data_IF_303549918902
#
_entry.id   IF_303549918902
#
_cell.length_a   1.000
_cell.length_b   1.000
_cell.length_c   1.000
_cell.angle_alpha   90.00
_cell.angle_beta   90.00
_cell.angle_gamma   90.00
#
_symmetry.space_group_name_H-M   'P 1'
#
loop_
_entity.id
_entity.type
_entity.pdbx_description
1 polymer ?
#
# COMPACT_ATOMS: atom_id res chain seq x y z
N UNK A 1 12.62 -11.39 25.22
CA UNK A 1 12.12 -10.13 25.31
C UNK A 1 13.29 -9.06 24.95
N UNK A 2 12.93 -8.69 23.58
CA UNK A 2 14.09 -7.47 22.93
C UNK A 2 12.79 -6.54 22.18
N UNK A 3 13.28 -5.25 22.81
CA UNK A 3 12.44 -4.00 22.73
C UNK A 3 11.89 -3.81 21.18
N UNK A 4 11.47 -3.88 20.64
CA UNK A 4 10.70 -3.25 19.34
C UNK A 4 10.76 -1.58 19.18
N UNK A 5 11.07 -1.01 18.32
CA UNK A 5 11.50 0.44 18.12
C UNK A 5 11.05 1.61 18.88
N UNK A 6 11.50 2.22 19.55
CA UNK A 6 11.55 3.51 20.01
C UNK A 6 11.26 4.70 18.77
N UNK A 7 10.03 4.96 18.45
CA UNK A 7 9.74 5.68 16.77
C UNK A 7 9.91 7.39 17.85
N UNK A 8 10.47 7.98 16.96
CA UNK A 8 11.11 9.32 16.85
C UNK A 8 9.56 10.14 17.52
N UNK A 9 9.52 10.38 18.39
CA UNK A 9 8.31 11.32 18.81
C UNK A 9 9.27 12.66 18.79
N UNK A 10 8.27 13.18 18.13
CA UNK A 10 8.79 14.76 18.03
C UNK A 10 7.35 15.43 18.50
N UNK A 11 7.60 16.58 19.68
CA UNK A 11 6.85 17.53 20.29
C UNK A 11 6.37 18.77 19.08
N UNK A 12 5.24 18.49 19.44
CA UNK A 12 4.76 19.60 18.57
C UNK A 12 3.50 20.50 18.81
N UNK A 13 3.81 20.70 20.71
CA UNK A 13 2.31 21.22 21.08
C UNK A 13 2.89 23.24 21.19
N UNK A 14 3.77 23.42 20.55
CA UNK A 14 4.31 24.45 20.34
C UNK A 14 4.28 25.22 19.53
N UNK A 15 4.58 24.15 18.52
CA UNK A 15 4.54 24.35 16.72
C UNK A 15 3.38 25.35 16.61
N UNK A 16 3.46 26.66 15.86
CA UNK A 16 2.55 27.23 15.21
C UNK A 16 2.27 26.47 13.49
N UNK A 17 0.74 26.35 13.54
CA UNK A 17 -0.04 26.35 12.11
C UNK A 17 0.91 25.97 11.14
N UNK A 18 1.17 27.55 10.42
CA UNK A 18 2.15 27.54 9.26
C UNK A 18 3.26 26.97 9.39
N UNK A 19 4.36 26.81 10.60
CA UNK A 19 5.23 26.08 10.91
C UNK A 19 5.33 24.30 10.92
N UNK A 20 4.10 23.72 11.35
CA UNK A 20 3.52 22.49 11.05
C UNK A 20 3.49 22.29 9.70
N UNK A 21 2.55 23.53 8.81
CA UNK A 21 2.64 23.07 7.44
C UNK A 21 3.97 22.46 6.32
N UNK A 22 4.92 24.08 7.20
CA UNK A 22 6.25 24.35 6.29
C UNK A 22 6.89 22.46 6.64
N UNK A 23 6.85 22.13 7.95
CA UNK A 23 7.77 20.82 8.16
C UNK A 23 6.56 19.55 7.40
N UNK A 24 5.85 19.78 6.65
CA UNK A 24 4.92 18.70 6.82
C UNK A 24 5.39 18.89 5.09
N UNK A 25 5.88 20.20 4.29
CA UNK A 25 6.17 19.93 3.01
C UNK A 25 7.76 19.52 2.87
N UNK A 26 8.22 19.82 3.83
CA UNK A 26 9.76 19.61 4.25
C UNK A 26 9.97 18.06 4.12
N UNK A 27 9.03 17.57 4.92
CA UNK A 27 8.88 15.88 4.80
C UNK A 27 8.87 15.27 3.87
N UNK A 28 7.70 15.58 2.87
CA UNK A 28 7.32 15.17 1.54
C UNK A 28 8.45 15.67 1.04
N UNK A 29 9.05 16.59 0.84
CA UNK A 29 10.05 16.67 0.13
C UNK A 29 11.47 15.78 -0.07
N UNK A 30 11.68 15.63 1.14
CA UNK A 30 12.88 14.55 1.60
C UNK A 30 12.50 13.46 1.18
N UNK A 31 10.98 13.43 1.31
CA UNK A 31 10.73 11.63 0.91
C UNK A 31 11.06 11.55 -0.59
N UNK A 32 10.19 13.01 -1.21
CA UNK A 32 10.41 12.06 -2.75
C UNK A 32 12.24 12.12 -3.01
N UNK A 33 13.15 13.35 -2.81
CA UNK A 33 14.78 13.07 -2.54
C UNK A 33 15.08 11.62 -2.25
N UNK A 34 14.60 11.17 -1.15
CA UNK A 34 15.25 9.64 -1.09
C UNK A 34 14.07 8.25 -1.87
N UNK A 35 13.42 8.80 -3.22
CA UNK A 35 12.47 8.08 -4.16
C UNK A 35 11.39 7.64 -3.29
N UNK A 36 11.34 7.77 -2.59
CA UNK A 36 10.05 7.46 -1.44
C UNK A 36 8.79 7.61 -2.27
N UNK A 37 8.04 8.70 -2.33
CA UNK A 37 6.92 9.35 -2.77
C UNK A 37 7.94 9.88 -4.25
N UNK A 38 6.75 10.12 -5.28
CA UNK A 38 6.73 10.64 -6.54
C UNK A 38 5.65 11.60 -7.06
N UNK A 39 4.64 11.55 -6.20
CA UNK A 39 3.40 12.73 -6.59
C UNK A 39 4.04 13.98 -4.99
N UNK A 40 2.88 14.65 -4.93
CA UNK A 40 2.88 15.91 -3.62
C UNK A 40 1.83 15.41 -3.24
N UNK A 41 1.07 14.86 -3.17
CA UNK A 41 0.13 14.20 -1.85
C UNK A 41 0.49 13.82 -0.66
N UNK A 42 -0.42 13.16 -0.19
CA UNK A 42 -0.32 12.17 0.82
C UNK A 42 0.43 10.77 0.48
N UNK A 43 1.76 10.81 1.31
CA UNK A 43 2.22 9.80 0.64
C UNK A 43 2.08 7.73 0.57
N UNK A 44 1.21 7.67 1.69
CA UNK A 44 0.43 6.51 1.31
C UNK A 44 0.41 5.83 0.00
N UNK A 45 -0.30 6.46 -1.08
CA UNK A 45 -0.16 5.90 -2.56
C UNK A 45 1.39 5.43 -2.67
N UNK A 46 1.77 6.31 -2.73
CA UNK A 46 3.33 6.46 -3.60
C UNK A 46 3.75 5.31 -2.97
N UNK A 47 4.55 5.41 -1.42
CA UNK A 47 4.78 4.80 -0.63
C UNK A 47 4.43 2.76 -0.43
N UNK A 48 3.24 2.71 -1.08
CA UNK A 48 2.85 1.23 -1.38
C UNK A 48 3.01 0.82 -2.64
N UNK A 49 3.00 1.62 -3.74
CA UNK A 49 3.30 1.37 -4.64
C UNK A 49 4.82 1.19 -4.61
N UNK A 50 5.77 1.39 -4.08
CA UNK A 50 7.35 1.51 -4.07
C UNK A 50 7.67 0.15 -3.40
N UNK A 51 6.90 -0.42 -2.10
CA UNK A 51 6.87 -1.47 -1.30
C UNK A 51 6.17 -2.39 -1.93
N UNK A 52 5.19 -2.47 -3.02
CA UNK A 52 4.93 -3.49 -4.27
C UNK A 52 6.00 -4.03 -5.23
N UNK A 53 6.31 -2.78 -5.87
CA UNK A 53 7.53 -2.36 -6.55
C UNK A 53 8.67 -3.42 -6.55
N UNK A 54 8.83 -3.37 -5.17
CA UNK A 54 10.45 -3.90 -4.37
C UNK A 54 9.87 -5.50 -4.07
N UNK A 55 8.54 -5.70 -4.04
CA UNK A 55 7.96 -7.17 -3.51
C UNK A 55 8.25 -8.27 -4.55
N UNK A 56 7.66 -7.41 -5.59
CA UNK A 56 7.79 -8.20 -7.14
C UNK A 56 8.48 -7.99 -7.69
N UNK A 57 9.58 -7.49 -7.58
CA UNK A 57 10.85 -7.39 -7.99
C UNK A 57 10.17 -6.38 -9.42
N UNK A 58 9.72 -5.62 -9.77
CA UNK A 58 8.87 -5.26 -10.67
C UNK A 58 9.19 -3.70 -10.95
N UNK A 59 8.58 -2.87 -12.14
CA UNK A 59 8.92 -1.53 -11.92
C UNK A 59 7.59 -1.00 -12.10
N UNK A 60 7.85 0.52 -11.52
CA UNK A 60 6.72 1.25 -11.42
C UNK A 60 6.17 1.57 -12.72
N UNK A 61 4.93 1.83 -12.91
CA UNK A 61 4.26 2.52 -13.95
C UNK A 61 4.50 3.77 -14.78
N UNK A 62 4.53 4.31 -15.64
CA UNK A 62 5.18 6.04 -16.07
C UNK A 62 4.21 6.36 -15.43
N UNK A 63 4.31 7.81 -14.66
CA UNK A 63 3.79 9.42 -14.77
C UNK A 63 2.47 9.38 -15.07
N UNK A 64 1.10 9.18 -14.82
CA UNK A 64 -0.54 9.00 -15.37
C UNK A 64 -0.77 7.70 -16.37
N UNK A 65 0.30 7.05 -16.26
CA UNK A 65 -0.13 5.48 -16.95
C UNK A 65 -1.43 5.28 -16.34
N UNK A 66 -2.62 5.05 -16.82
CA UNK A 66 -4.10 4.59 -16.81
C UNK A 66 -3.96 2.84 -15.98
N UNK A 67 -4.70 2.71 -15.40
CA UNK A 67 -5.84 1.61 -14.52
C UNK A 67 -4.36 0.54 -14.30
N UNK A 68 -2.73 0.86 -14.27
CA UNK A 68 -1.77 -0.04 -13.22
C UNK A 68 -0.71 0.88 -12.94
N UNK A 69 0.02 0.40 -12.17
CA UNK A 69 0.67 1.12 -11.39
C UNK A 69 2.00 0.39 -11.28
N UNK A 70 2.18 -1.16 -10.82
CA UNK A 70 3.37 -1.80 -11.17
C UNK A 70 3.31 -2.81 -11.80
N UNK A 71 4.40 -3.24 -12.93
CA UNK A 71 4.43 -4.08 -13.92
C UNK A 71 5.85 -5.39 -12.94
N UNK A 72 4.83 -6.71 -12.92
CA UNK A 72 6.15 -7.59 -12.41
C UNK A 72 7.28 -8.10 -13.08
N UNK A 73 8.05 -8.57 -12.69
CA UNK A 73 9.16 -9.60 -13.81
C UNK A 73 8.71 -10.01 -14.60
N UNK A 74 7.69 -10.49 -14.28
CA UNK A 74 6.73 -11.92 -14.85
C UNK A 74 5.61 -11.31 -16.10
N UNK A 75 5.93 -9.87 -16.48
CA UNK A 75 4.57 -8.94 -16.54
C UNK A 75 3.17 -8.87 -16.72
N UNK A 76 3.00 -9.11 -15.46
CA UNK A 76 1.82 -8.85 -14.75
C UNK A 76 1.44 -7.18 -14.49
N UNK A 77 0.75 -6.88 -14.67
CA UNK A 77 0.12 -5.34 -13.94
C UNK A 77 -0.85 -5.79 -13.33
N UNK A 78 -0.42 -4.78 -12.11
CA UNK A 78 -0.76 -4.80 -10.86
C UNK A 78 -1.41 -3.19 -10.29
N UNK A 79 -2.60 -3.05 -9.29
CA UNK A 79 -3.43 -1.87 -10.01
C UNK A 79 -2.88 -1.27 -8.72
N UNK A 80 -2.47 -0.73 -7.56
CA UNK A 80 -2.19 -0.64 -6.36
C UNK A 80 -3.00 0.66 -5.88
N UNK A 81 -3.71 0.10 -4.29
CA UNK A 81 -4.37 1.26 -3.89
C UNK A 81 -4.46 0.68 -2.16
N UNK A 82 -4.06 2.02 -1.47
CA UNK A 82 -3.52 1.70 -0.24
C UNK A 82 -3.87 3.02 0.83
N UNK A 83 -4.35 2.55 2.04
CA UNK A 83 -5.01 3.28 3.14
C UNK A 83 -3.92 3.49 4.15
N UNK A 84 -4.19 4.67 4.97
CA UNK A 84 -3.74 4.74 6.67
C UNK A 84 -4.83 4.58 7.54
N UNK A 85 -4.65 3.18 8.51
CA UNK A 85 -6.15 2.89 9.46
C UNK A 85 -5.76 3.40 10.69
N UNK A 86 -6.49 4.55 11.01
CA UNK A 86 -6.27 5.29 12.26
C UNK A 86 -6.93 4.97 13.37
N UNK A 87 -8.12 4.19 13.17
CA UNK A 87 -9.19 3.62 13.83
C UNK A 87 -9.48 2.25 12.98
N UNK A 88 -8.76 1.00 13.35
CA UNK A 88 -9.63 0.03 12.73
C UNK A 88 -11.21 -0.57 13.02
N UNK A 89 -11.40 0.15 13.99
CA UNK A 89 -13.09 -0.05 14.63
C UNK A 89 -14.14 1.13 13.68
N UNK A 90 -13.43 1.67 12.83
CA UNK A 90 -14.30 2.54 12.03
C UNK A 90 -14.45 2.35 10.77
N UNK A 91 -15.58 1.63 10.52
CA UNK A 91 -16.11 1.19 9.13
C UNK A 91 -15.46 2.26 8.20
N UNK A 92 -15.47 3.23 7.83
CA UNK A 92 -15.46 3.94 6.64
C UNK A 92 -14.19 3.96 6.04
N UNK A 93 -12.73 4.18 7.56
CA UNK A 93 -11.41 4.05 6.92
C UNK A 93 -10.96 3.56 6.27
N UNK A 94 -11.61 1.82 6.07
CA UNK A 94 -11.25 1.06 4.96
C UNK A 94 -11.78 1.39 3.69
N UNK A 95 -12.84 2.54 3.29
CA UNK A 95 -12.55 2.25 2.02
C UNK A 95 -11.89 3.09 1.22
N UNK A 96 -11.52 2.20 0.37
CA UNK A 96 -10.87 2.42 -1.40
C UNK A 96 -11.36 3.19 -2.03
N UNK A 97 -10.32 4.23 -2.93
CA UNK A 97 -11.50 4.72 -4.20
C UNK A 97 -12.04 3.67 -5.27
N UNK A 98 -13.16 3.67 -5.61
CA UNK A 98 -13.47 3.16 -7.00
C UNK A 98 -12.94 2.70 -8.05
N UNK A 99 -12.31 1.92 -8.36
CA UNK A 99 -11.66 1.38 -9.80
C UNK A 99 -12.26 2.02 -10.84
N UNK A 100 -11.40 2.91 -11.66
CA UNK A 100 -11.95 4.07 -12.73
C UNK A 100 -11.93 3.09 -14.25
N UNK A 101 -10.78 2.82 -13.91
CA UNK A 101 -10.27 0.92 -15.53
C UNK A 101 -10.55 -0.12 -14.81
N UNK A 102 -10.20 -1.76 -15.47
CA UNK A 102 -10.54 -2.55 -15.10
C UNK A 102 -8.92 -3.47 -15.96
N UNK A 103 -8.43 -2.83 -16.56
CA UNK A 103 -7.16 -2.75 -17.47
C UNK A 103 -5.87 -2.98 -16.61
N UNK A 104 -5.99 -4.42 -15.96
CA UNK A 104 -5.10 -4.69 -15.08
C UNK A 104 -5.19 -5.91 -14.78
N UNK A 105 -3.78 -6.95 -14.69
CA UNK A 105 -4.36 -8.48 -14.31
C UNK A 105 -5.01 -8.56 -12.74
N UNK A 106 -3.74 -7.97 -11.56
CA UNK A 106 -4.36 -7.79 -10.65
C UNK A 106 -4.21 -6.28 -9.46
N UNK A 107 -4.83 -6.99 -8.66
CA UNK A 107 -4.69 -5.04 -7.53
C UNK A 107 -4.27 -5.71 -6.36
N UNK A 108 -3.16 -4.84 -5.86
CA UNK A 108 -2.50 -4.87 -4.40
C UNK A 108 -2.86 -3.97 -3.25
N UNK A 109 -3.56 -4.15 -2.64
CA UNK A 109 -4.56 -3.48 -1.19
C UNK A 109 -3.39 -3.53 0.29
N UNK A 110 -2.96 -2.20 0.03
CA UNK A 110 -2.08 -2.18 1.43
C UNK A 110 -2.93 -1.17 2.58
N UNK A 111 -3.42 -1.88 3.53
CA UNK A 111 -3.48 -0.98 4.63
C UNK A 111 -2.33 -0.70 5.78
N UNK A 112 -2.00 0.37 6.08
CA UNK A 112 -1.02 1.05 6.71
C UNK A 112 -1.66 1.06 8.37
N UNK A 113 -0.52 1.24 9.15
CA UNK A 113 -0.97 1.53 10.46
C UNK A 113 -0.97 3.29 10.57
N UNK A 114 -1.30 4.14 11.98
CA UNK A 114 -1.21 5.00 11.92
C UNK A 114 0.36 5.73 11.55
N UNK A 115 1.55 4.74 11.87
CA UNK A 115 3.03 4.66 11.97
C UNK A 115 3.39 4.34 10.58
N UNK A 116 2.59 4.12 9.55
CA UNK A 116 2.67 3.64 8.31
C UNK A 116 4.18 2.80 7.73
N UNK A 117 3.38 1.66 9.31
CA UNK A 117 3.67 0.17 9.08
C UNK A 117 2.64 -0.60 8.24
N UNK A 118 3.19 -1.57 7.30
CA UNK A 118 2.03 -2.32 6.69
C UNK A 118 1.39 -2.91 7.78
N UNK A 119 0.03 -3.25 8.42
CA UNK A 119 -0.89 -3.43 9.31
C UNK A 119 -1.38 -4.70 8.38
N UNK A 120 -1.77 -4.96 7.11
CA UNK A 120 -2.06 -5.99 6.18
C UNK A 120 -2.37 -5.53 4.37
N UNK A 121 -1.49 -6.36 3.66
CA UNK A 121 -1.62 -6.46 2.61
C UNK A 121 -2.19 -7.67 1.65
N UNK A 122 -2.70 -7.40 1.08
CA UNK A 122 -3.27 -8.34 -0.49
C UNK A 122 -3.32 -8.14 -1.98
N UNK A 123 -3.09 -9.31 -2.55
CA UNK A 123 -3.63 -9.13 -4.16
C UNK A 123 -4.68 -10.17 -4.09
N UNK A 124 -5.32 -9.50 -4.93
CA UNK A 124 -6.93 -9.97 -5.63
C UNK A 124 -6.24 -9.57 -7.16
N UNK A 125 -7.12 -11.15 -8.05
CA UNK A 125 -7.09 -11.11 -9.46
C UNK A 125 -8.50 -10.21 -9.32
N UNK A 126 -8.67 -9.91 -10.90
CA UNK A 126 -8.91 -8.53 -11.24
C UNK A 126 -10.51 -9.14 -11.42
N UNK A 127 -10.60 -10.50 -11.95
CA UNK A 127 -12.19 -11.43 -11.85
C UNK A 127 -12.70 -11.30 -10.81
N UNK A 128 -11.67 -11.52 -9.62
CA UNK A 128 -12.22 -11.27 -8.44
C UNK A 128 -13.03 -9.99 -7.70
N UNK A 129 -12.22 -8.88 -8.02
CA UNK A 129 -12.39 -7.66 -7.60
C UNK A 129 -13.93 -7.13 -8.42
N UNK A 130 -13.57 -7.58 -9.79
CA UNK A 130 -14.86 -7.45 -10.88
C UNK A 130 -16.56 -7.82 -10.76
N UNK A 131 -16.16 -9.07 -9.87
CA UNK A 131 -17.37 -9.90 -9.00
C UNK A 131 -17.78 -9.21 -7.69
N UNK A 132 -17.19 -8.93 -7.02
CA UNK A 132 -17.52 -7.80 -5.95
C UNK A 132 -17.68 -6.62 -6.10
N UNK A 133 -17.37 -5.41 -7.31
CA UNK A 133 -18.15 -4.64 -7.61
C UNK A 133 -19.45 -4.67 -8.30
N UNK A 134 -19.86 -5.77 -9.46
CA UNK A 134 -21.22 -6.13 -9.44
C UNK A 134 -22.09 -6.69 -8.32
N UNK A 135 -21.48 -7.44 -7.02
CA UNK A 135 -22.61 -7.66 -6.08
C UNK A 135 -22.98 -6.37 -6.00
N UNK A 136 -22.21 -5.86 -5.34
CA UNK A 136 -21.83 -4.62 -4.38
C UNK A 136 -22.12 -3.43 -5.33
N UNK A 137 -22.95 -2.70 -5.40
CA UNK A 137 -23.84 -1.36 -5.73
C UNK A 137 -23.79 -0.42 -4.67
N UNK A 138 -22.42 0.27 -4.78
CA UNK A 138 -21.44 1.25 -3.45
C UNK A 138 -20.66 0.56 -2.25
N UNK A 139 -20.17 -0.47 -2.55
CA UNK A 139 -19.21 -1.10 -1.56
C UNK A 139 -17.78 -0.93 -1.91
N UNK A 140 -16.90 -0.49 -1.12
CA UNK A 140 -15.35 -0.14 -1.74
C UNK A 140 -14.30 -1.68 -1.46
N UNK A 141 -13.61 -2.14 -2.58
CA UNK A 141 -13.05 -3.35 -2.59
C UNK A 141 -12.28 -3.97 -1.23
N UNK A 142 -12.20 -3.26 -0.32
CA UNK A 142 -11.95 -3.28 1.36
C UNK A 142 -12.66 -4.53 1.42
N UNK A 143 -13.78 -4.39 1.20
CA UNK A 143 -15.01 -5.65 1.86
C UNK A 143 -14.62 -6.77 1.50
N UNK A 144 -13.89 -6.88 0.34
CA UNK A 144 -13.45 -7.80 -0.38
C UNK A 144 -12.12 -8.54 -0.25
N UNK A 145 -11.47 -8.03 0.65
CA UNK A 145 -10.23 -8.15 1.40
C UNK A 145 -10.81 -9.01 2.66
N UNK A 146 -11.57 -9.54 2.75
CA UNK A 146 -11.92 -10.50 4.14
C UNK A 146 -12.05 -11.89 3.97
N UNK A 147 -12.18 -12.46 2.61
CA UNK A 147 -12.24 -14.03 2.27
C UNK A 147 -10.73 -14.47 1.60
N UNK A 148 -10.23 -15.09 2.30
CA UNK A 148 -9.06 -15.24 1.86
C UNK A 148 -7.15 -14.68 1.82
N UNK A 149 -6.93 -14.24 2.57
CA UNK A 149 -5.89 -13.67 2.91
C UNK A 149 -4.59 -14.77 2.80
N UNK A 150 -3.60 -15.04 1.65
CA UNK A 150 -2.35 -14.76 1.82
C UNK A 150 -1.43 -13.59 2.43
N UNK A 151 -1.59 -14.38 3.92
CA UNK A 151 -0.79 -13.17 4.25
C UNK A 151 0.86 -13.01 4.40
N UNK A 152 1.11 -12.20 3.49
CA UNK A 152 2.81 -11.55 3.18
C UNK A 152 3.25 -11.04 4.69
N UNK A 153 3.59 -11.53 5.50
CA UNK A 153 4.50 -10.49 5.99
C UNK A 153 5.63 -10.30 5.58
N UNK A 154 5.74 -8.70 5.63
CA UNK A 154 7.15 -8.12 5.13
C UNK A 154 7.95 -8.40 6.24
N UNK A 155 9.42 -8.84 5.65
CA UNK A 155 10.63 -9.04 6.52
C UNK A 155 10.70 -7.61 7.26
N UNK A 156 10.67 -7.55 8.90
CA UNK A 156 11.25 -6.48 9.24
C UNK A 156 12.53 -6.06 8.97
N UNK A 157 13.05 -4.77 7.99
CA UNK A 157 14.15 -4.24 7.74
C UNK A 157 15.82 -4.98 8.05
N UNK A 158 15.69 -5.57 6.96
CA UNK A 158 17.43 -6.15 6.58
C UNK A 158 17.57 -6.62 5.31
N UNK A 159 18.83 -6.03 4.65
CA UNK A 159 19.57 -6.41 3.35
C UNK A 159 18.89 -8.28 3.57
N UNK A 160 17.86 -8.37 2.63
CA UNK A 160 17.64 -10.20 2.59
C UNK A 160 16.81 -10.21 1.55
N UNK A 161 17.07 -10.86 0.49
CA UNK A 161 15.54 -10.99 -0.58
C UNK A 161 14.45 -11.49 0.01
N UNK A 162 13.26 -11.17 -0.62
CA UNK A 162 12.20 -11.77 -0.91
C UNK A 162 12.10 -13.13 -1.25
N UNK A 163 11.49 -14.17 -0.75
CA UNK A 163 11.73 -15.68 -0.72
C UNK A 163 10.31 -15.80 -1.15
N UNK A 164 9.32 -16.34 -2.32
CA UNK A 164 8.60 -16.86 -2.88
C UNK A 164 8.07 -18.10 -1.62
N UNK A 165 7.24 -18.26 -0.66
CA UNK A 165 6.61 -19.61 0.25
C UNK A 165 6.71 -20.61 -1.33
N UNK A 166 7.52 -21.75 -1.27
CA UNK A 166 7.53 -22.80 -1.85
C UNK A 166 6.25 -23.56 -1.16
N UNK A 167 5.18 -23.40 -1.82
CA UNK A 167 3.88 -24.25 -1.76
C UNK A 167 4.48 -25.77 -2.45
N UNK A 168 4.79 -27.24 -2.03
CA UNK A 168 4.42 -28.28 -2.46
C UNK A 168 5.44 -28.86 -3.14
N UNK A 169 5.80 -29.87 -2.73
CA UNK A 169 5.60 -31.54 -3.26
C UNK A 169 5.62 -32.44 -2.44
N UNK A 170 4.52 -32.69 -2.36
CA UNK A 170 3.36 -33.91 -2.26
C UNK A 170 4.32 -35.31 -3.10
N UNK A 171 4.24 -36.01 -1.97
CA UNK A 171 4.09 -37.65 -2.23
C UNK A 171 4.04 -38.34 -0.78
#
# INVERSE_FOLDING_TARGET
MSKLGDGVRIDLGEVRVGDLLALSRAILAELRRRGVIRSGNAPAGDYAELLVQRATTGELAPNSQKSWDVVTGDGERLQVKARVVTDPRVRGERQLSVFRSWDFDGAVIVLFDDEFRVWRAARLPVETLQAAARASFSTSAATACSLRMNCWTPATTGRGAFAPSSSDTGS
#
